data_IF_671482226668
#
_entry.id   IF_671482226668
#
_cell.length_a   1.000
_cell.length_b   1.000
_cell.length_c   1.000
_cell.angle_alpha   90.00
_cell.angle_beta   90.00
_cell.angle_gamma   90.00
#
_symmetry.space_group_name_H-M   'P 1'
#
loop_
_entity.id
_entity.type
_entity.pdbx_description
1 polymer ?
#
# COMPACT_ATOMS: atom_id res chain seq x y z
N UNK A 1 -25.01 12.31 -1.40
CA UNK A 1 -23.73 11.73 -0.62
C UNK A 1 -23.08 12.90 -0.10
N UNK A 2 -23.20 13.34 1.34
CA UNK A 2 -21.44 14.14 1.50
C UNK A 2 -20.00 13.45 1.21
N UNK A 3 -19.44 13.97 0.23
CA UNK A 3 -17.81 12.81 -0.03
C UNK A 3 -17.19 13.01 1.27
N UNK A 4 -16.96 11.89 1.84
CA UNK A 4 -15.92 11.90 2.94
C UNK A 4 -14.48 12.57 2.23
N UNK A 5 -14.56 13.98 1.97
CA UNK A 5 -13.26 14.56 1.74
C UNK A 5 -12.15 14.60 3.19
N UNK A 6 -12.09 13.36 3.52
CA UNK A 6 -11.00 12.99 5.00
C UNK A 6 -9.50 13.37 4.04
N UNK A 7 -9.49 13.27 3.42
CA UNK A 7 -8.00 12.99 2.99
C UNK A 7 -7.85 14.08 2.17
N UNK A 8 -6.94 15.16 2.30
CA UNK A 8 -6.42 16.44 1.79
C UNK A 8 -5.66 15.60 0.66
N UNK A 9 -6.00 16.16 -0.47
CA UNK A 9 -5.08 16.07 -1.89
C UNK A 9 -3.11 16.78 -1.17
N UNK A 10 -3.10 17.21 -0.41
CA UNK A 10 -1.87 17.73 0.13
C UNK A 10 -0.56 17.22 1.12
N UNK A 11 -1.85 15.92 1.74
CA UNK A 11 -1.18 14.60 2.46
C UNK A 11 -1.00 13.56 1.52
N UNK A 12 -1.05 13.37 0.10
CA UNK A 12 -0.87 12.36 -0.16
C UNK A 12 0.34 12.25 -0.39
N UNK A 13 0.67 10.89 -0.56
CA UNK A 13 2.35 10.60 -1.04
C UNK A 13 2.73 10.80 -2.47
N UNK A 14 3.30 11.88 -3.47
CA UNK A 14 4.49 12.20 -4.05
C UNK A 14 3.96 10.75 -5.15
N UNK A 15 3.32 10.97 -6.57
CA UNK A 15 4.01 10.39 -7.40
C UNK A 15 5.02 10.15 -8.02
N UNK A 16 5.83 11.07 -7.54
CA UNK A 16 7.24 10.60 -8.18
C UNK A 16 8.00 9.51 -7.40
N UNK A 17 7.33 8.76 -6.07
CA UNK A 17 8.08 7.51 -5.31
C UNK A 17 7.05 6.25 -5.56
N UNK A 18 7.74 5.23 -6.18
CA UNK A 18 6.89 4.21 -6.16
C UNK A 18 6.24 4.18 -4.58
N UNK A 19 5.25 3.28 -4.62
CA UNK A 19 4.95 2.87 -3.11
C UNK A 19 4.28 1.61 -3.22
N UNK A 20 4.36 0.87 -2.30
CA UNK A 20 3.66 -1.07 -2.14
C UNK A 20 3.65 -1.08 -0.78
N UNK A 21 2.07 -1.56 -1.05
CA UNK A 21 1.33 -1.25 0.41
C UNK A 21 1.05 -2.73 0.17
N UNK A 22 1.32 -3.19 1.63
CA UNK A 22 1.11 -4.83 1.75
C UNK A 22 0.01 -4.64 2.80
N UNK A 23 -1.14 -5.44 2.73
CA UNK A 23 -2.12 -5.39 3.28
C UNK A 23 -2.85 -6.73 3.73
N UNK A 24 -3.86 -6.60 4.71
CA UNK A 24 -5.07 -8.02 4.58
C UNK A 24 -5.87 -7.44 3.69
N UNK A 25 -6.52 -8.37 2.82
CA UNK A 25 -7.33 -8.46 1.88
C UNK A 25 -8.52 -7.36 1.59
N UNK A 26 -9.31 -7.70 2.90
CA UNK A 26 -10.44 -6.61 3.21
C UNK A 26 -9.89 -5.12 3.18
N UNK A 27 -9.11 -4.62 3.74
CA UNK A 27 -8.43 -2.91 3.62
C UNK A 27 -7.87 -2.49 1.91
N UNK A 28 -7.94 -3.63 1.36
CA UNK A 28 -7.21 -3.32 -0.16
C UNK A 28 -7.67 -1.90 -0.15
N UNK A 29 -9.41 -1.71 -0.36
CA UNK A 29 -10.13 -0.51 -0.74
C UNK A 29 -9.74 0.95 0.26
N UNK A 30 -9.67 0.41 1.42
CA UNK A 30 -8.93 1.90 1.78
C UNK A 30 -7.77 1.86 1.48
N UNK A 31 -6.72 1.27 1.58
CA UNK A 31 -5.33 1.31 1.13
C UNK A 31 -5.54 2.71 -0.12
N UNK A 32 -6.48 2.06 -1.45
CA UNK A 32 -6.59 2.48 -2.82
C UNK A 32 -7.04 4.18 -2.64
N UNK A 33 -7.52 4.62 -1.41
CA UNK A 33 -8.06 5.68 -1.30
C UNK A 33 -7.11 6.66 -0.42
N UNK A 34 -6.26 5.74 0.51
CA UNK A 34 -5.14 5.88 1.80
C UNK A 34 -3.67 7.62 1.02
N UNK A 35 -4.02 8.44 1.72
CA UNK A 35 -3.23 8.79 1.78
C UNK A 35 -1.53 8.77 1.24
N UNK A 36 -1.39 6.93 1.70
CA UNK A 36 -0.08 6.34 1.21
C UNK A 36 0.03 6.08 -0.34
N UNK A 37 -1.04 5.59 -0.96
CA UNK A 37 -0.85 5.10 -2.50
C UNK A 37 -0.79 6.40 -3.41
N UNK A 38 -0.32 6.21 -4.54
CA UNK A 38 -0.30 7.41 -5.57
C UNK A 38 -0.46 7.04 -6.76
N UNK A 39 -0.34 7.87 -7.70
CA UNK A 39 -0.76 7.16 -9.22
C UNK A 39 0.91 6.92 -9.96
N UNK A 40 2.14 6.15 -8.88
CA UNK A 40 3.15 6.27 -9.56
C UNK A 40 2.67 4.88 -10.29
N UNK A 41 3.26 4.48 -11.67
CA UNK A 41 3.09 3.16 -12.27
C UNK A 41 3.49 1.81 -11.77
N UNK A 42 4.12 1.98 -10.75
CA UNK A 42 4.91 1.25 -9.96
C UNK A 42 4.46 0.33 -8.65
N UNK A 43 3.43 2.11 -8.27
CA UNK A 43 2.67 1.77 -7.16
C UNK A 43 1.76 0.48 -6.95
N UNK A 44 1.47 -0.56 -6.22
CA UNK A 44 0.40 -1.41 -5.97
C UNK A 44 0.27 -1.81 -4.65
N UNK A 45 -1.05 -2.57 -4.62
CA UNK A 45 -1.26 -3.10 -3.29
C UNK A 45 -0.98 -4.72 -3.24
N UNK A 46 -0.78 -5.15 -2.17
CA UNK A 46 -0.56 -6.66 -2.02
C UNK A 46 -1.11 -7.08 -1.10
N UNK A 47 -2.14 -8.20 -1.62
CA UNK A 47 -3.30 -8.68 -0.69
C UNK A 47 -2.60 -9.48 0.43
N UNK A 48 -1.97 -9.81 1.56
CA UNK A 48 -1.47 -10.62 1.99
C UNK A 48 -1.33 -10.95 3.90
N UNK A 49 -1.53 -12.25 4.36
CA UNK A 49 -1.96 -11.59 5.58
C UNK A 49 -3.00 -12.65 6.25
N UNK A 50 -3.04 -13.04 7.20
CA UNK A 50 -4.02 -13.48 8.56
C UNK A 50 -4.81 -12.99 9.53
N UNK A 51 -3.38 -11.88 9.68
CA UNK A 51 -4.10 -11.04 10.79
C UNK A 51 -2.86 -9.78 10.54
N UNK A 52 -3.07 -8.49 11.51
CA UNK A 52 -2.05 -7.49 10.81
C UNK A 52 -0.97 -7.63 11.17
N UNK A 53 -0.23 -8.53 11.82
CA UNK A 53 1.39 -8.61 11.89
C UNK A 53 1.88 -9.42 10.72
N UNK A 54 1.50 -8.65 9.93
CA UNK A 54 1.33 -9.57 8.26
C UNK A 54 3.26 -9.71 7.91
N UNK A 55 4.10 -8.76 8.79
CA UNK A 55 5.47 -9.39 8.73
C UNK A 55 6.25 -10.27 9.49
N UNK A 56 5.29 -10.96 10.21
CA UNK A 56 5.59 -11.87 11.00
C UNK A 56 5.06 -13.35 10.43
N UNK A 57 3.99 -13.14 9.50
CA UNK A 57 3.11 -14.54 8.66
C UNK A 57 4.50 -14.76 7.67
N UNK A 58 4.62 -13.63 7.13
CA UNK A 58 5.29 -13.65 5.46
C UNK A 58 6.84 -12.77 5.90
N UNK A 59 7.54 -12.97 6.73
CA UNK A 59 9.10 -12.02 6.40
C UNK A 59 9.74 -12.22 4.95
N UNK A 60 9.52 -13.85 4.47
CA UNK A 60 10.38 -13.78 3.91
C UNK A 60 9.91 -13.59 2.29
N UNK A 61 8.47 -13.34 2.01
CA UNK A 61 7.61 -12.85 1.18
C UNK A 61 7.99 -11.73 0.62
N UNK A 62 7.95 -10.37 1.69
CA UNK A 62 8.18 -9.31 1.97
C UNK A 62 9.66 -9.06 1.55
N UNK A 63 10.97 -9.70 2.03
CA UNK A 63 11.67 -9.77 1.23
C UNK A 63 12.36 -9.59 0.30
N UNK A 64 12.17 -10.67 -0.60
CA UNK A 64 11.56 -11.50 -2.11
C UNK A 64 10.62 -9.98 -2.63
N UNK A 65 10.02 -9.61 -2.35
CA UNK A 65 9.23 -8.52 -2.56
C UNK A 65 10.17 -6.92 -2.93
N UNK A 66 10.73 -6.62 -1.94
CA UNK A 66 11.69 -5.34 -1.48
C UNK A 66 13.51 -6.00 -2.35
N UNK A 67 13.64 -7.17 -2.21
CA UNK A 67 14.88 -7.18 -3.39
C UNK A 67 14.29 -7.33 -4.80
N UNK A 68 13.00 -7.52 -4.96
CA UNK A 68 12.64 -7.13 -6.23
C UNK A 68 12.54 -6.37 -6.81
N UNK A 69 12.45 -5.19 -6.25
CA UNK A 69 12.02 -3.51 -6.23
C UNK A 69 13.30 -2.90 -6.83
N UNK A 70 14.86 -3.63 -5.82
CA UNK A 70 16.05 -3.23 -6.21
C UNK A 70 17.01 -3.63 -7.23
N UNK A 71 16.33 -4.09 -8.07
CA UNK A 71 17.06 -4.56 -9.55
C UNK A 71 16.91 -3.58 -10.62
#
# INVERSE_FOLDING_TARGET
MKKDVFWFNQDKWNDSIPTIIITEKYRMSEYERSEYFNQNSESKIIPMGTFHYIQWEYPHEIADILISLSK
#
